data_IF_779606524942
#
_entry.id   IF_779606524942
#
_cell.length_a   1.000
_cell.length_b   1.000
_cell.length_c   1.000
_cell.angle_alpha   90.00
_cell.angle_beta   90.00
_cell.angle_gamma   90.00
#
_symmetry.space_group_name_H-M   'P 1'
#
loop_
_entity.id
_entity.type
_entity.pdbx_description
1 polymer ?
#
# COMPACT_ATOMS: atom_id res chain seq x y z
N UNK A 1 -10.45 -7.13 11.35
CA UNK A 1 -12.06 -7.26 10.79
C UNK A 1 -12.78 -5.61 10.83
N UNK A 2 -12.52 -5.39 8.92
CA UNK A 2 -12.81 -4.42 8.96
C UNK A 2 -14.08 -4.51 7.57
N UNK A 3 -14.33 -2.92 7.26
CA UNK A 3 -15.16 -3.27 6.17
C UNK A 3 -14.70 -3.69 4.82
N UNK A 4 -13.15 -3.45 4.30
CA UNK A 4 -12.85 -4.38 2.99
C UNK A 4 -11.87 -5.48 3.56
N UNK A 5 -12.64 -6.08 4.37
CA UNK A 5 -12.32 -7.94 4.74
C UNK A 5 -12.07 -8.82 3.58
N UNK A 6 -11.79 -9.48 3.45
CA UNK A 6 -11.65 -10.62 2.05
C UNK A 6 -11.46 -9.73 1.01
N UNK A 7 -11.16 -8.39 0.61
CA UNK A 7 -10.55 -7.95 -0.24
C UNK A 7 -9.13 -7.79 -0.78
N UNK A 8 -8.71 -8.15 -2.28
CA UNK A 8 -7.35 -8.05 -2.19
C UNK A 8 -7.21 -6.92 -3.21
N UNK A 9 -6.14 -6.38 -3.23
CA UNK A 9 -6.09 -4.68 -3.83
C UNK A 9 -4.84 -5.33 -4.51
N UNK A 10 -4.07 -4.73 -5.41
CA UNK A 10 -3.11 -4.50 -6.37
C UNK A 10 -2.90 -2.74 -6.11
N UNK A 11 -1.72 -2.90 -5.59
CA UNK A 11 -1.50 -1.16 -5.69
C UNK A 11 -0.08 -1.21 -7.14
N UNK A 12 -0.11 -0.27 -7.62
CA UNK A 12 1.26 0.11 -8.39
C UNK A 12 1.96 0.93 -8.13
N UNK A 13 2.86 0.83 -8.00
CA UNK A 13 3.69 2.02 -6.27
C UNK A 13 3.78 3.40 -7.42
N UNK A 14 3.88 3.76 -6.55
CA UNK A 14 3.64 5.67 -6.79
C UNK A 14 4.00 6.56 -5.86
N UNK A 15 4.42 8.22 -5.91
CA UNK A 15 4.53 8.80 -4.72
C UNK A 15 3.14 9.69 -4.43
N UNK A 16 3.06 9.74 -3.07
CA UNK A 16 2.17 10.38 -2.22
C UNK A 16 0.79 10.05 -2.39
N UNK A 17 -0.18 10.59 -3.35
CA UNK A 17 -1.77 9.94 -3.09
C UNK A 17 -2.02 8.47 -3.29
N UNK A 18 -1.15 7.69 -4.28
CA UNK A 18 -1.11 6.29 -4.47
C UNK A 18 -0.67 5.94 -3.06
N UNK A 19 0.10 5.70 -2.33
CA UNK A 19 0.08 4.81 -1.02
C UNK A 19 -0.48 5.41 0.11
N UNK A 20 -0.82 6.26 0.19
CA UNK A 20 -1.94 7.11 1.01
C UNK A 20 -3.62 6.59 0.72
N UNK A 21 -3.88 6.50 -0.77
CA UNK A 21 -5.09 5.56 -0.41
C UNK A 21 -4.96 4.00 -0.49
N UNK A 22 -4.21 3.43 -0.25
CA UNK A 22 -3.37 2.15 -0.48
C UNK A 22 -3.44 1.53 0.79
N UNK A 23 -2.59 2.83 1.84
CA UNK A 23 -3.04 2.98 2.98
C UNK A 23 -4.10 2.65 3.98
N UNK A 24 -4.73 3.74 3.37
CA UNK A 24 -6.79 4.24 4.12
C UNK A 24 -7.17 2.16 3.77
N UNK A 25 -7.04 2.24 2.64
CA UNK A 25 -7.72 0.62 2.09
C UNK A 25 -7.29 -0.47 3.02
N UNK A 26 -5.95 -0.20 3.50
CA UNK A 26 -5.69 -1.53 4.01
C UNK A 26 -5.83 -1.17 6.08
N UNK A 27 -6.18 -0.07 6.38
CA UNK A 27 -6.58 0.33 7.71
C UNK A 27 -7.70 -0.21 7.64
N UNK A 28 -8.64 0.08 6.51
CA UNK A 28 -10.12 -0.80 6.54
C UNK A 28 -10.28 -2.19 6.44
N UNK A 29 -9.25 -3.04 6.16
CA UNK A 29 -9.12 -4.43 6.28
C UNK A 29 -8.56 -5.45 4.67
N UNK A 30 -8.51 -4.55 4.17
CA UNK A 30 -7.95 -5.16 2.78
C UNK A 30 -7.08 -5.68 2.92
N UNK A 31 -6.57 -6.54 2.08
CA UNK A 31 -5.00 -7.51 1.59
C UNK A 31 -4.46 -6.57 0.37
N UNK A 32 -3.74 -5.41 0.71
CA UNK A 32 -2.92 -5.04 -0.15
C UNK A 32 -1.44 -5.14 -0.83
N UNK A 33 -1.24 -5.35 -1.70
CA UNK A 33 -0.01 -5.54 -2.46
C UNK A 33 0.24 -5.08 -3.37
N UNK A 34 1.56 -4.27 -2.97
CA UNK A 34 2.43 -3.33 -3.59
C UNK A 34 3.22 -4.15 -4.44
N UNK A 35 3.11 -3.26 -5.98
CA UNK A 35 3.38 -3.89 -7.27
C UNK A 35 4.78 -2.94 -7.40
N UNK A 36 6.55 -2.71 -7.40
CA UNK A 36 7.08 -1.90 -7.82
C UNK A 36 7.50 -2.81 -9.40
N UNK A 37 8.39 -1.58 -9.98
CA UNK A 37 8.88 -1.57 -11.29
C UNK A 37 10.30 -2.30 -10.54
N UNK A 38 10.93 -3.07 -11.11
CA UNK A 38 12.27 -3.22 -10.00
C UNK A 38 13.68 -1.99 -10.68
N UNK A 39 13.41 -1.70 -11.96
CA UNK A 39 14.42 -0.99 -12.15
C UNK A 39 14.16 0.58 -12.01
N UNK A 40 13.10 0.83 -11.02
CA UNK A 40 12.61 1.74 -10.20
C UNK A 40 12.06 1.70 -8.58
N UNK A 41 13.21 1.47 -8.16
CA UNK A 41 12.51 0.59 -6.56
C UNK A 41 12.77 2.15 -5.86
N UNK A 42 11.68 2.69 -5.75
CA UNK A 42 11.93 4.10 -4.73
C UNK A 42 12.64 3.65 -3.67
N UNK A 43 13.21 4.39 -3.43
CA UNK A 43 13.90 4.16 -2.20
C UNK A 43 12.93 4.82 -1.29
N UNK A 44 12.46 3.96 -0.52
CA UNK A 44 11.32 4.31 0.49
C UNK A 44 12.27 4.36 1.74
N UNK A 45 11.77 5.48 2.27
CA UNK A 45 12.37 6.10 3.80
C UNK A 45 12.10 4.55 4.46
N UNK A 46 13.11 4.00 5.38
CA UNK A 46 12.45 3.10 6.36
C UNK A 46 11.47 3.08 7.65
N UNK A 47 11.05 4.68 7.50
CA UNK A 47 9.74 4.66 8.79
C UNK A 47 8.91 5.52 7.78
N UNK A 48 8.88 5.32 6.01
CA UNK A 48 7.32 6.03 5.26
C UNK A 48 5.90 5.86 6.28
N UNK A 49 5.28 6.80 6.85
CA UNK A 49 3.90 5.79 7.69
C UNK A 49 3.00 5.35 6.60
N UNK A 50 3.25 6.05 5.34
CA UNK A 50 1.93 5.35 4.52
C UNK A 50 1.95 3.71 4.19
N UNK A 51 3.47 2.96 4.49
CA UNK A 51 3.47 1.75 4.33
C UNK A 51 2.96 0.64 5.47
N UNK A 52 2.29 1.41 6.51
CA UNK A 52 1.58 0.82 7.69
C UNK A 52 0.01 -0.13 6.79
N UNK A 53 0.16 -1.57 7.32
CA UNK A 53 -0.45 -2.05 7.29
C UNK A 53 -0.57 -3.14 5.58
N UNK A 54 0.59 -2.74 4.59
CA UNK A 54 0.54 -3.12 3.46
C UNK A 54 1.42 -4.13 3.33
N UNK A 55 1.46 -4.94 2.33
CA UNK A 55 2.44 -6.35 2.27
C UNK A 55 2.58 -5.66 0.79
#
# INVERSE_FOLDING_TARGET
>A
MGPLAGYRIIELAGIGPTPFAAMMLADMGAEVITIERKAAAFQIPPQDPTLRNRK
#
